data_IF_987926557303
#
_entry.id   IF_987926557303
#
_cell.length_a   1.000
_cell.length_b   1.000
_cell.length_c   1.000
_cell.angle_alpha   90.00
_cell.angle_beta   90.00
_cell.angle_gamma   90.00
#
_symmetry.space_group_name_H-M   'P 1'
#
loop_
_entity.id
_entity.type
_entity.pdbx_description
1 polymer ?
#
# COMPACT_ATOMS: atom_id res chain seq x y z
N UNK A 1 8.53 -10.71 22.33
CA UNK A 1 8.09 -9.53 21.64
C UNK A 1 8.24 -9.96 19.88
N UNK A 2 9.04 -10.74 19.59
CA UNK A 2 8.97 -10.70 17.95
C UNK A 2 8.10 -11.55 17.58
N UNK A 3 6.85 -11.80 17.97
CA UNK A 3 5.66 -11.93 17.28
C UNK A 3 5.13 -10.58 16.64
N UNK A 4 5.03 -9.54 17.12
CA UNK A 4 4.66 -7.95 17.14
C UNK A 4 5.23 -7.71 16.22
N UNK A 5 6.33 -7.94 15.76
CA UNK A 5 6.70 -7.10 14.41
C UNK A 5 6.63 -8.01 13.35
N UNK A 6 6.56 -8.97 13.60
CA UNK A 6 6.20 -10.35 12.33
C UNK A 6 4.85 -10.04 11.78
N UNK A 7 3.88 -9.88 12.36
CA UNK A 7 2.31 -9.42 12.45
C UNK A 7 2.47 -7.96 11.78
N UNK A 8 2.81 -6.96 12.46
CA UNK A 8 3.61 -6.02 11.18
C UNK A 8 3.73 -6.31 10.41
N UNK A 9 4.94 -6.75 9.68
CA UNK A 9 5.28 -7.13 8.54
C UNK A 9 4.53 -7.70 7.78
N UNK A 10 4.02 -8.78 8.15
CA UNK A 10 2.59 -9.62 7.75
C UNK A 10 1.57 -8.48 7.09
N UNK A 11 1.08 -7.73 7.86
CA UNK A 11 -0.04 -6.87 7.78
C UNK A 11 0.40 -6.09 6.80
N UNK A 12 1.51 -5.52 6.97
CA UNK A 12 2.04 -4.67 6.30
C UNK A 12 1.87 -4.94 4.58
N UNK A 13 2.74 -6.21 4.62
CA UNK A 13 3.17 -7.24 2.78
C UNK A 13 1.59 -7.41 2.42
N UNK A 14 0.25 -7.60 3.40
CA UNK A 14 -1.20 -7.49 2.69
C UNK A 14 -1.49 -6.71 1.93
N UNK A 15 -1.17 -5.57 2.83
CA UNK A 15 -1.48 -3.98 2.61
C UNK A 15 -0.95 -3.48 1.26
N UNK A 16 0.35 -3.77 1.61
CA UNK A 16 0.90 -3.01 0.03
C UNK A 16 0.16 -4.39 -1.10
N UNK A 17 0.06 -5.41 -1.54
CA UNK A 17 -0.61 -6.08 -2.25
C UNK A 17 -1.82 -5.93 -2.75
N UNK A 18 -2.63 -5.57 -1.40
CA UNK A 18 -3.82 -5.12 -1.79
C UNK A 18 -4.30 -3.97 -2.64
N UNK A 19 -2.83 -3.00 -2.43
CA UNK A 19 -2.59 -1.50 -3.18
C UNK A 19 -2.53 -1.60 -4.72
N UNK A 20 -1.01 -2.52 -4.53
CA UNK A 20 -0.92 -2.63 -6.06
C UNK A 20 -2.06 -3.90 -6.75
N UNK A 21 -2.86 -4.99 -6.41
CA UNK A 21 -4.13 -5.34 -7.13
C UNK A 21 -4.92 -4.15 -7.18
N UNK A 22 -5.42 -2.95 -6.47
CA UNK A 22 -5.94 -1.79 -7.26
C UNK A 22 -5.17 -1.09 -8.05
N UNK A 23 -4.13 -0.70 -8.06
CA UNK A 23 -3.61 -0.05 -9.33
C UNK A 23 -3.47 -1.08 -10.49
N UNK A 24 -3.71 -2.23 -10.62
CA UNK A 24 -3.86 -3.04 -11.60
C UNK A 24 -5.18 -3.57 -11.92
N UNK A 25 -6.18 -3.02 -11.38
CA UNK A 25 -6.92 -2.73 -12.04
C UNK A 25 -7.50 -3.01 -13.33
N UNK A 26 -8.12 -3.43 -14.60
CA UNK A 26 -8.69 -3.11 -15.38
C UNK A 26 -9.71 -1.74 -15.24
N UNK A 27 -9.81 -0.82 -16.85
CA UNK A 27 -10.79 0.11 -16.50
C UNK A 27 -11.74 -0.24 -16.01
N UNK A 28 -12.95 -1.49 -16.39
CA UNK A 28 -13.66 -2.04 -16.15
C UNK A 28 -14.11 -1.72 -15.05
N UNK A 29 -12.88 -1.54 -13.86
CA UNK A 29 -13.50 -1.74 -12.46
C UNK A 29 -12.84 -0.46 -11.63
N UNK A 30 -12.16 0.40 -12.22
CA UNK A 30 -11.37 1.64 -11.75
C UNK A 30 -12.24 2.97 -11.24
N UNK A 31 -13.62 3.10 -11.22
CA UNK A 31 -14.50 3.02 -10.61
C UNK A 31 -15.05 5.14 -11.24
N UNK A 32 -15.10 5.82 -10.72
CA UNK A 32 -15.52 7.73 -11.15
C UNK A 32 -13.96 7.94 -11.98
N UNK A 33 -13.52 8.47 -12.95
CA UNK A 33 -12.70 9.38 -13.08
C UNK A 33 -12.30 10.03 -12.10
N UNK A 34 -11.46 10.69 -11.64
CA UNK A 34 -11.55 12.09 -11.04
C UNK A 34 -10.79 12.65 -11.87
N UNK A 35 -9.37 12.76 -12.29
CA UNK A 35 -8.65 13.85 -12.89
C UNK A 35 -8.31 13.13 -14.42
N UNK A 36 -8.13 13.84 -15.79
CA UNK A 36 -7.65 13.57 -16.96
C UNK A 36 -6.46 14.44 -17.02
N UNK A 37 -5.30 13.35 -17.00
CA UNK A 37 -3.79 13.80 -17.60
C UNK A 37 -4.19 14.10 -19.23
N UNK A 38 -4.01 13.39 -19.65
CA UNK A 38 -4.51 13.09 -21.36
C UNK A 38 -5.46 12.11 -21.94
N UNK A 39 -5.66 12.23 -23.13
CA UNK A 39 -6.78 11.12 -23.79
C UNK A 39 -6.52 10.02 -23.57
N UNK A 40 -5.10 9.27 -23.11
CA UNK A 40 -5.07 8.18 -23.08
C UNK A 40 -4.65 7.41 -21.34
N UNK A 41 -4.28 8.96 -20.95
CA UNK A 41 -4.28 8.73 -19.13
C UNK A 41 -4.84 9.43 -17.91
N UNK A 42 -6.03 8.65 -17.58
CA UNK A 42 -6.86 9.23 -16.61
C UNK A 42 -6.50 8.83 -15.46
N UNK A 43 -6.39 9.70 -13.78
CA UNK A 43 -6.58 9.04 -12.41
C UNK A 43 -8.08 9.11 -12.07
N UNK A 44 -7.84 7.48 -11.80
CA UNK A 44 -9.71 7.47 -11.34
C UNK A 44 -9.80 7.24 -9.79
N UNK A 45 -10.61 6.69 -9.24
CA UNK A 45 -10.52 6.86 -7.78
C UNK A 45 -9.83 5.63 -6.94
N UNK A 46 -10.56 4.58 -7.69
CA UNK A 46 -9.59 3.20 -7.42
C UNK A 46 -7.52 3.37 -7.59
N UNK A 47 -7.28 4.01 -8.28
CA UNK A 47 -5.79 4.52 -8.29
C UNK A 47 -5.61 5.29 -7.18
N UNK A 48 -6.35 5.80 -6.75
CA UNK A 48 -6.04 6.92 -5.26
C UNK A 48 -6.23 6.06 -4.32
N UNK A 49 -7.20 5.30 -4.30
CA UNK A 49 -7.18 4.21 -3.05
C UNK A 49 -6.25 3.22 -3.07
N UNK A 50 -5.55 3.08 -4.11
CA UNK A 50 -4.52 1.55 -4.27
C UNK A 50 -2.98 2.70 -3.88
N UNK A 51 -2.87 3.68 -4.17
CA UNK A 51 -1.81 4.79 -4.02
C UNK A 51 -2.01 5.33 -2.28
N UNK A 52 -3.22 5.17 -1.71
CA UNK A 52 -3.56 5.36 -0.34
C UNK A 52 -2.71 4.11 0.34
N UNK A 53 -3.20 3.20 -0.04
CA UNK A 53 -3.14 1.20 0.58
C UNK A 53 -1.31 1.64 0.44
N UNK A 54 -0.91 1.48 -0.83
CA UNK A 54 0.68 1.65 -0.55
C UNK A 54 1.61 2.68 -0.15
N UNK A 55 1.11 4.08 0.50
CA UNK A 55 1.57 5.09 1.28
C UNK A 55 1.03 3.88 2.94
N UNK A 56 0.29 3.82 3.20
CA UNK A 56 -0.09 3.10 4.47
C UNK A 56 0.86 1.60 4.64
N UNK A 57 0.97 0.58 3.57
CA UNK A 57 1.50 -0.57 3.78
C UNK A 57 3.10 -0.38 3.73
N UNK A 58 3.33 0.72 3.10
CA UNK A 58 4.91 1.20 2.79
C UNK A 58 5.67 1.88 4.44
N UNK A 59 4.44 2.75 5.17
CA UNK A 59 4.77 3.36 6.60
C UNK A 59 4.44 2.28 7.80
N UNK A 60 3.76 0.87 7.31
CA UNK A 60 4.28 0.14 8.50
C UNK A 60 5.25 -0.69 8.01
N UNK A 61 5.60 -1.08 6.91
CA UNK A 61 6.99 -2.30 6.82
C UNK A 61 7.77 -0.77 7.42
N UNK A 62 8.09 0.11 7.33
CA UNK A 62 9.02 0.55 7.69
C UNK A 62 9.14 0.61 9.23
N UNK A 63 7.85 1.00 10.01
CA UNK A 63 8.15 0.80 11.02
C UNK A 63 8.17 -0.08 12.08
N UNK A 64 7.60 -1.41 11.41
CA UNK A 64 7.89 -2.79 11.42
C UNK A 64 9.64 -2.75 11.71
N UNK A 65 10.16 -2.44 10.33
CA UNK A 65 11.59 -2.31 10.19
C UNK A 65 12.65 -1.77 11.56
N UNK A 66 12.33 -0.43 11.80
CA UNK A 66 12.52 0.43 12.80
C UNK A 66 12.63 -0.11 14.45
N UNK A 67 10.99 -1.14 14.42
CA UNK A 67 11.22 -1.89 15.84
C UNK A 67 11.87 -2.95 15.54
N UNK A 68 12.11 -3.52 14.55
CA UNK A 68 12.93 -4.97 14.79
C UNK A 68 14.60 -4.21 14.89
N UNK A 69 14.96 -3.55 14.14
CA UNK A 69 16.16 -2.84 14.36
C UNK A 69 16.44 -2.29 16.16
N UNK A 70 15.46 -2.37 16.60
CA UNK A 70 15.46 -1.58 18.17
C UNK A 70 15.71 -2.62 18.72
N UNK A 71 14.81 -3.56 18.51
CA UNK A 71 15.19 -5.00 19.23
C UNK A 71 16.48 -5.57 19.20
N UNK A 72 16.93 -5.32 18.40
CA UNK A 72 18.53 -5.90 18.03
C UNK A 72 19.82 -5.71 18.34
N UNK A 73 19.37 -4.52 18.41
CA UNK A 73 20.15 -3.29 19.09
C UNK A 73 20.30 -3.33 20.74
N UNK A 74 19.36 -4.39 21.59
CA UNK A 74 19.79 -4.05 22.80
C UNK A 74 19.87 -6.02 23.06
#
# INVERSE_FOLDING_TARGET
MGGFTRGLAVLALLILLLGLLFLALPDAYEGPMLYQINDDHAIRLVDGLGVLLLLIGTSLAWTAALLWQRWRAR
#
